data_IF_908910485019
#
_entry.id   IF_908910485019
#
_cell.length_a   1.000
_cell.length_b   1.000
_cell.length_c   1.000
_cell.angle_alpha   90.00
_cell.angle_beta   90.00
_cell.angle_gamma   90.00
#
_symmetry.space_group_name_H-M   'P 1'
#
loop_
_entity.id
_entity.type
_entity.pdbx_description
1 polymer ?
#
# COMPACT_ATOMS: atom_id res chain seq x y z
N UNK A 1 90.27 -93.18 23.72
CA UNK A 1 91.05 -93.37 22.76
C UNK A 1 90.27 -94.68 22.07
N UNK A 2 90.71 -94.70 20.96
CA UNK A 2 90.18 -95.30 20.35
C UNK A 2 88.48 -95.48 20.25
N UNK A 3 87.31 -94.89 19.14
CA UNK A 3 87.83 -94.54 17.54
C UNK A 3 86.85 -94.85 16.99
N UNK A 4 85.77 -93.85 16.17
CA UNK A 4 85.18 -93.29 14.82
C UNK A 4 83.95 -93.94 14.81
N UNK A 5 82.73 -92.94 15.04
CA UNK A 5 82.03 -92.60 13.72
C UNK A 5 80.75 -93.88 13.54
N UNK A 6 79.71 -93.77 12.81
CA UNK A 6 78.74 -93.54 11.62
C UNK A 6 77.56 -93.04 12.35
N UNK A 7 77.10 -91.78 11.57
CA UNK A 7 76.12 -91.08 11.98
C UNK A 7 74.88 -91.92 11.40
N UNK A 8 73.54 -91.50 11.82
CA UNK A 8 72.14 -91.96 11.18
C UNK A 8 70.95 -92.03 11.89
N UNK A 9 70.41 -91.15 12.68
CA UNK A 9 69.26 -90.97 13.08
C UNK A 9 68.53 -89.79 14.29
N UNK A 10 68.45 -88.67 13.95
CA UNK A 10 67.65 -88.26 14.86
C UNK A 10 66.62 -86.95 13.99
N UNK A 11 65.47 -86.73 13.93
CA UNK A 11 64.26 -86.46 14.53
C UNK A 11 64.34 -85.07 14.58
N UNK A 12 63.05 -84.20 13.56
CA UNK A 12 62.76 -82.83 13.92
C UNK A 12 61.33 -82.85 13.84
N UNK A 13 60.90 -83.43 15.26
CA UNK A 13 59.31 -82.41 15.71
C UNK A 13 59.26 -81.47 16.10
N UNK A 14 58.61 -80.40 16.12
CA UNK A 14 57.99 -79.14 16.69
C UNK A 14 58.40 -78.01 15.45
N UNK A 15 57.21 -77.64 14.84
CA UNK A 15 56.82 -76.09 15.08
C UNK A 15 54.86 -75.91 14.94
N UNK A 16 54.67 -75.62 15.84
CA UNK A 16 53.30 -75.63 16.02
C UNK A 16 53.30 -73.92 16.11
N UNK A 17 53.18 -73.48 14.93
CA UNK A 17 53.05 -71.31 14.61
C UNK A 17 51.37 -71.31 14.51
N UNK A 18 50.32 -71.52 15.47
CA UNK A 18 48.94 -71.09 14.90
C UNK A 18 49.15 -69.88 14.99
N UNK A 19 49.14 -68.57 13.72
CA UNK A 19 49.01 -67.50 13.84
C UNK A 19 47.38 -67.29 13.57
N UNK A 20 47.11 -67.17 14.50
CA UNK A 20 45.08 -66.56 14.17
C UNK A 20 45.51 -65.62 13.83
N UNK A 21 45.00 -65.25 12.35
CA UNK A 21 44.69 -64.16 11.54
C UNK A 21 43.71 -63.52 12.15
N UNK A 22 44.05 -62.12 13.13
CA UNK A 22 42.53 -61.52 13.39
C UNK A 22 41.49 -61.95 11.70
N UNK A 23 40.60 -62.60 12.40
CA UNK A 23 39.31 -62.50 11.04
C UNK A 23 38.44 -61.22 11.83
N UNK A 24 38.66 -60.05 11.04
CA UNK A 24 37.68 -59.14 11.14
C UNK A 24 36.69 -59.39 10.85
N UNK A 25 35.00 -59.65 11.66
CA UNK A 25 34.49 -60.39 11.23
C UNK A 25 33.58 -59.13 9.85
N UNK A 26 33.15 -59.27 8.58
CA UNK A 26 32.81 -58.95 7.67
C UNK A 26 31.29 -58.10 8.07
N UNK A 27 30.33 -59.08 8.92
CA UNK A 27 29.27 -58.21 9.54
C UNK A 27 29.85 -56.92 10.11
N UNK A 28 30.97 -56.89 11.00
CA UNK A 28 31.16 -55.56 11.50
C UNK A 28 31.43 -54.10 10.45
N UNK A 29 32.08 -54.48 9.60
CA UNK A 29 32.11 -53.38 8.81
C UNK A 29 30.47 -53.05 7.50
N UNK A 30 30.03 -54.37 7.59
CA UNK A 30 29.02 -53.92 6.69
C UNK A 30 27.67 -53.10 7.74
N UNK A 31 27.59 -53.89 9.05
CA UNK A 31 26.98 -52.66 10.11
C UNK A 31 27.29 -51.20 10.72
N UNK A 32 29.00 -51.23 10.37
CA UNK A 32 29.59 -49.85 10.15
C UNK A 32 28.99 -48.81 9.08
N UNK A 33 28.99 -48.73 7.69
CA UNK A 33 28.42 -49.06 6.56
C UNK A 33 27.12 -48.60 6.51
N UNK A 34 26.20 -49.47 7.15
CA UNK A 34 24.66 -49.09 7.15
C UNK A 34 24.55 -47.97 8.28
N UNK A 35 24.95 -48.04 9.66
CA UNK A 35 24.92 -46.90 10.39
C UNK A 35 25.30 -45.71 9.97
N UNK A 36 26.15 -45.43 9.09
CA UNK A 36 26.96 -44.22 8.89
C UNK A 36 25.97 -43.83 7.58
N UNK A 37 25.90 -44.61 6.93
CA UNK A 37 24.53 -44.56 5.33
C UNK A 37 23.33 -43.69 6.56
N UNK A 38 22.77 -44.55 7.26
CA UNK A 38 21.56 -43.69 8.04
C UNK A 38 21.77 -42.86 8.74
N UNK A 39 23.01 -42.30 9.26
CA UNK A 39 23.19 -41.37 9.39
C UNK A 39 23.62 -40.54 8.63
N UNK A 40 24.09 -40.48 7.66
CA UNK A 40 24.46 -39.52 6.44
C UNK A 40 22.98 -38.75 5.70
N UNK A 41 21.97 -39.80 6.05
CA UNK A 41 20.61 -39.57 5.53
C UNK A 41 19.66 -39.11 6.58
N UNK A 42 19.33 -39.38 7.70
CA UNK A 42 18.77 -38.58 8.96
C UNK A 42 19.81 -37.29 8.91
N UNK A 43 20.45 -37.04 8.52
CA UNK A 43 21.31 -35.67 8.87
C UNK A 43 21.08 -34.56 7.70
N UNK A 44 20.47 -35.53 6.27
CA UNK A 44 19.95 -34.72 5.15
C UNK A 44 18.77 -34.59 5.31
N UNK A 45 17.79 -35.25 6.09
CA UNK A 45 16.43 -35.33 6.43
C UNK A 45 16.18 -33.90 7.15
N UNK A 46 17.22 -34.04 8.34
CA UNK A 46 17.29 -32.57 9.46
C UNK A 46 17.87 -31.83 8.65
N UNK A 47 18.32 -31.54 8.30
CA UNK A 47 18.74 -30.10 7.28
C UNK A 47 17.63 -29.98 5.95
N UNK A 48 17.14 -30.93 5.34
CA UNK A 48 16.24 -30.35 4.41
C UNK A 48 15.05 -29.81 5.21
N UNK A 49 14.58 -30.29 6.78
CA UNK A 49 13.55 -29.75 7.14
C UNK A 49 13.74 -28.45 8.40
N UNK A 50 14.96 -28.51 8.51
CA UNK A 50 15.52 -27.05 8.72
C UNK A 50 15.48 -25.93 8.36
N UNK A 51 16.43 -26.58 6.62
CA UNK A 51 15.78 -25.43 5.75
C UNK A 51 14.87 -25.06 5.36
N UNK A 52 13.77 -26.23 5.19
CA UNK A 52 12.16 -25.78 4.80
C UNK A 52 11.70 -24.68 6.16
N UNK A 53 12.07 -25.69 7.14
CA UNK A 53 11.00 -24.53 8.17
C UNK A 53 12.18 -22.91 8.16
N UNK A 54 13.46 -22.58 7.82
CA UNK A 54 13.97 -21.17 7.49
C UNK A 54 13.25 -20.61 6.46
N UNK A 55 12.71 -21.17 5.26
CA UNK A 55 12.45 -20.11 4.12
C UNK A 55 11.11 -20.20 4.58
N UNK A 56 10.14 -20.88 5.16
CA UNK A 56 8.60 -20.62 6.12
C UNK A 56 8.70 -19.79 7.00
N UNK A 57 9.83 -19.38 8.11
CA UNK A 57 9.82 -18.48 8.99
C UNK A 57 10.04 -16.79 7.89
N UNK A 58 11.33 -17.07 6.56
CA UNK A 58 11.17 -16.21 6.14
C UNK A 58 10.35 -15.60 5.40
N UNK A 59 9.78 -16.82 4.44
CA UNK A 59 8.08 -16.23 4.23
C UNK A 59 6.59 -15.75 4.83
N UNK A 60 6.87 -16.06 6.43
CA UNK A 60 6.22 -15.20 7.07
C UNK A 60 6.60 -13.86 7.40
N UNK A 61 7.52 -13.81 7.67
CA UNK A 61 7.87 -12.66 8.22
C UNK A 61 8.06 -11.58 7.04
N UNK A 62 8.31 -11.73 5.37
CA UNK A 62 8.01 -11.53 4.77
C UNK A 62 6.58 -10.93 4.58
N UNK A 63 5.75 -11.95 4.52
CA UNK A 63 4.16 -11.49 4.42
C UNK A 63 3.70 -10.81 5.39
N UNK A 64 3.87 -11.01 6.56
CA UNK A 64 4.19 -10.17 7.80
C UNK A 64 4.41 -8.14 7.29
N UNK A 65 5.36 -8.56 7.09
CA UNK A 65 6.30 -7.03 7.07
C UNK A 65 5.64 -6.35 6.01
N UNK A 66 5.07 -7.26 4.87
CA UNK A 66 4.36 -7.17 3.16
C UNK A 66 2.74 -6.89 3.63
N UNK A 67 2.53 -7.32 5.05
CA UNK A 67 0.39 -7.63 5.07
C UNK A 67 0.22 -6.29 4.53
N UNK A 68 0.11 -5.02 4.13
CA UNK A 68 -0.49 -4.14 3.49
C UNK A 68 -0.59 -4.20 1.74
N UNK A 69 0.81 -4.96 1.41
CA UNK A 69 0.68 -5.53 -0.04
C UNK A 69 -0.09 -7.10 -0.85
N UNK A 70 -0.51 -7.60 0.54
CA UNK A 70 -0.76 -8.64 -0.02
C UNK A 70 -2.28 -8.48 -0.89
N UNK A 71 -2.33 -9.67 -1.48
CA UNK A 71 -3.70 -9.84 -2.51
C UNK A 71 -4.61 -9.99 -1.49
N UNK A 72 -5.73 -8.86 -2.46
CA UNK A 72 -6.64 -8.42 -1.44
C UNK A 72 -7.01 -7.19 0.03
N UNK A 73 -5.99 -6.88 0.48
CA UNK A 73 -5.71 -6.40 1.60
C UNK A 73 -5.75 -4.91 1.01
N UNK A 74 -5.55 -4.02 -0.03
CA UNK A 74 -6.26 -3.17 -0.79
C UNK A 74 -7.13 -2.74 -0.94
N UNK A 75 -8.05 -3.51 -1.20
CA UNK A 75 -9.79 -4.20 -1.04
C UNK A 75 -10.28 -4.02 0.16
N UNK A 76 -10.07 -4.50 0.71
CA UNK A 76 -10.20 -4.49 2.50
C UNK A 76 -10.14 -3.29 3.27
N UNK A 77 -8.68 -2.32 3.09
CA UNK A 77 -9.02 -0.88 3.52
C UNK A 77 -9.50 0.02 2.71
N UNK A 78 -10.06 -0.43 1.31
CA UNK A 78 -11.23 0.55 0.64
C UNK A 78 -12.42 0.44 1.43
N UNK A 79 -13.03 -0.94 1.33
CA UNK A 79 -14.10 -1.61 2.33
C UNK A 79 -14.24 -1.11 3.61
N UNK A 80 -13.05 -0.74 4.27
CA UNK A 80 -12.74 0.00 5.62
C UNK A 80 -13.38 0.98 5.63
N UNK A 81 -12.90 2.09 4.68
CA UNK A 81 -13.53 3.33 4.98
C UNK A 81 -15.14 3.51 4.10
N UNK A 82 -16.09 2.62 4.15
CA UNK A 82 -17.01 1.79 3.86
C UNK A 82 -17.81 2.22 5.06
N UNK A 83 -17.51 1.75 6.17
CA UNK A 83 -17.67 1.70 7.58
C UNK A 83 -18.29 3.15 8.35
N UNK A 84 -17.87 4.25 7.41
CA UNK A 84 -18.33 5.85 8.25
C UNK A 84 -19.52 5.76 6.94
N UNK A 85 -19.98 5.26 6.05
CA UNK A 85 -21.19 5.37 5.61
C UNK A 85 -22.69 4.94 6.31
N UNK A 86 -22.08 3.62 7.55
CA UNK A 86 -23.28 2.97 8.53
C UNK A 86 -23.45 4.24 9.55
N UNK A 87 -24.46 3.91 9.78
CA UNK A 87 -25.35 5.43 10.70
C UNK A 87 -24.51 5.50 12.31
N UNK A 88 -24.34 3.90 12.42
CA UNK A 88 -23.53 3.87 13.95
C UNK A 88 -22.15 4.21 13.98
N UNK A 89 -21.72 4.18 12.67
CA UNK A 89 -20.38 4.48 12.74
C UNK A 89 -19.80 5.91 12.20
N UNK A 90 -20.76 6.49 12.00
CA UNK A 90 -20.44 7.90 11.61
C UNK A 90 -20.18 8.53 12.39
N UNK A 91 -19.10 9.97 12.96
CA UNK A 91 -18.45 10.35 13.56
C UNK A 91 -19.89 11.22 14.21
N UNK A 92 -20.26 11.44 15.50
CA UNK A 92 -20.87 12.35 16.63
C UNK A 92 -21.08 13.73 15.90
N UNK A 93 -20.31 14.10 15.38
CA UNK A 93 -20.15 15.79 15.07
C UNK A 93 -20.84 15.51 13.41
N UNK A 94 -21.82 15.99 13.16
CA UNK A 94 -22.32 16.38 11.79
C UNK A 94 -21.38 16.97 11.21
N UNK A 95 -21.27 16.46 9.54
CA UNK A 95 -20.05 17.40 8.97
C UNK A 95 -20.81 18.73 8.18
N UNK A 96 -20.38 19.72 8.50
CA UNK A 96 -20.63 21.13 7.88
C UNK A 96 -20.08 21.58 6.94
N UNK A 97 -20.28 23.10 6.62
CA UNK A 97 -19.73 23.80 5.26
C UNK A 97 -18.14 23.93 5.69
N UNK A 98 -18.13 24.22 7.04
CA UNK A 98 -16.69 24.99 7.69
C UNK A 98 -15.60 23.21 7.54
N UNK A 99 -16.07 22.09 6.86
CA UNK A 99 -15.41 21.06 6.97
C UNK A 99 -15.07 20.28 5.35
N UNK A 100 -15.57 21.15 4.54
CA UNK A 100 -15.73 20.92 3.03
C UNK A 100 -13.65 20.88 2.62
N UNK A 101 -13.55 21.95 2.92
CA UNK A 101 -11.75 22.27 2.74
C UNK A 101 -11.02 21.84 3.72
N UNK A 102 -11.36 20.81 4.88
CA UNK A 102 -10.53 20.89 5.67
C UNK A 102 -9.99 18.81 5.72
N UNK A 103 -9.03 19.12 5.89
CA UNK A 103 -8.31 17.64 5.74
C UNK A 103 -8.58 16.49 6.52
N UNK A 104 -8.53 15.36 5.75
CA UNK A 104 -8.77 14.55 6.81
C UNK A 104 -7.15 13.50 6.82
N UNK A 105 -6.86 13.35 7.56
CA UNK A 105 -5.65 12.30 8.05
C UNK A 105 -5.65 11.17 8.04
N UNK A 106 -4.96 10.70 7.30
CA UNK A 106 -4.77 8.93 7.20
C UNK A 106 -3.36 8.86 7.42
N UNK A 107 -3.08 7.61 7.96
CA UNK A 107 -1.95 6.54 8.11
C UNK A 107 -1.35 5.64 7.33
N UNK A 108 0.15 5.55 6.71
CA UNK A 108 0.56 4.74 6.12
C UNK A 108 1.60 4.29 6.11
N UNK A 109 2.70 3.34 6.01
CA UNK A 109 3.67 3.06 5.66
C UNK A 109 4.51 2.57 4.43
N UNK A 110 5.95 2.97 4.24
CA UNK A 110 6.49 1.60 3.09
C UNK A 110 6.66 0.52 3.15
N UNK A 111 6.24 -0.84 3.50
CA UNK A 111 6.62 -1.95 3.21
C UNK A 111 7.76 -2.51 1.89
N UNK A 112 8.57 -3.15 2.29
CA UNK A 112 9.39 -3.52 1.51
C UNK A 112 8.81 -3.45 0.00
N UNK A 113 7.57 -4.46 -0.54
CA UNK A 113 7.20 -4.48 -1.48
C UNK A 113 6.78 -3.87 -2.45
N UNK A 114 6.76 -2.18 -1.35
CA UNK A 114 6.88 -0.65 -2.54
C UNK A 114 7.82 -0.06 -2.66
N UNK A 115 9.06 -0.90 -2.42
CA UNK A 115 10.24 -0.34 -2.37
C UNK A 115 10.94 -0.61 -4.08
N UNK A 116 11.52 0.38 -4.66
CA UNK A 116 11.94 0.59 -6.14
C UNK A 116 12.97 0.04 -6.15
N UNK A 117 13.71 -0.08 -7.31
CA UNK A 117 15.11 0.06 -7.27
C UNK A 117 16.22 1.08 -6.72
N UNK A 118 15.95 2.33 -6.39
CA UNK A 118 16.54 3.77 -5.81
C UNK A 118 16.09 3.04 -3.94
N UNK A 119 15.93 1.83 -3.62
CA UNK A 119 15.27 2.28 -1.94
C UNK A 119 14.38 3.23 -1.70
N UNK A 120 13.86 3.92 -2.55
CA UNK A 120 12.58 3.89 -1.62
C UNK A 120 11.43 4.09 -1.99
N UNK A 121 10.11 4.33 -1.39
CA UNK A 121 8.73 3.97 -1.91
C UNK A 121 8.44 4.39 -3.60
N UNK A 122 8.25 3.39 -4.31
CA UNK A 122 8.21 3.58 -5.69
C UNK A 122 6.75 4.95 -5.82
N UNK A 123 6.97 5.64 -6.73
CA UNK A 123 6.00 6.40 -7.61
C UNK A 123 4.99 5.75 -7.87
N UNK A 124 4.30 4.59 -8.11
CA UNK A 124 3.22 4.13 -8.20
C UNK A 124 2.30 3.48 -7.20
N UNK A 125 3.47 3.40 -6.43
CA UNK A 125 2.48 2.93 -5.01
C UNK A 125 2.06 3.74 -4.20
N UNK A 126 2.17 5.18 -4.46
CA UNK A 126 1.60 6.46 -3.86
C UNK A 126 -0.17 6.52 -4.16
N UNK A 127 -0.32 6.09 -5.37
CA UNK A 127 -1.83 5.99 -5.66
C UNK A 127 -2.52 5.02 -4.92
N UNK A 128 -2.17 4.06 -4.69
CA UNK A 128 -2.78 2.74 -4.18
C UNK A 128 -3.69 3.59 -2.41
N UNK A 129 -2.70 4.32 -2.09
CA UNK A 129 -2.46 5.01 -0.50
C UNK A 129 -3.60 6.14 -0.75
N UNK A 130 -3.53 7.04 -1.80
CA UNK A 130 -4.33 7.81 -2.15
C UNK A 130 -5.60 7.63 -2.42
N UNK A 131 -5.87 6.19 -2.96
CA UNK A 131 -7.22 5.53 -3.51
C UNK A 131 -7.82 5.47 -2.01
N UNK A 132 -6.67 4.76 -1.19
CA UNK A 132 -7.34 4.86 0.26
C UNK A 132 -7.95 5.92 1.22
N UNK A 133 -7.03 6.81 1.20
CA UNK A 133 -7.34 8.48 1.72
C UNK A 133 -8.65 9.14 1.47
N UNK A 134 -8.84 8.55 0.20
CA UNK A 134 -10.13 9.55 -1.09
C UNK A 134 -10.92 9.21 -0.77
N UNK A 135 -10.68 7.55 -0.47
CA UNK A 135 -12.58 6.87 -0.07
C UNK A 135 -12.31 7.44 1.63
N UNK A 136 -11.56 7.20 2.19
CA UNK A 136 -11.77 7.42 3.79
C UNK A 136 -12.60 9.00 3.70
N UNK A 137 -12.00 9.84 3.14
CA UNK A 137 -12.62 11.08 2.69
C UNK A 137 -14.26 11.45 2.36
N UNK A 138 -14.42 10.32 1.20
CA UNK A 138 -15.84 10.75 0.75
C UNK A 138 -16.96 9.94 1.66
N UNK A 139 -16.23 8.84 2.00
CA UNK A 139 -16.96 7.76 3.26
C UNK A 139 -17.39 8.72 4.38
N UNK A 140 -17.10 9.81 4.42
CA UNK A 140 -16.78 10.75 6.13
C UNK A 140 -17.34 11.79 5.74
N UNK A 141 -17.36 12.75 4.86
CA UNK A 141 -17.70 13.57 4.31
C UNK A 141 -19.17 13.36 3.57
N UNK A 142 -19.44 12.64 2.35
CA UNK A 142 -20.86 12.41 1.71
C UNK A 142 -21.35 11.07 2.38
N UNK A 143 -21.39 10.72 3.81
CA UNK A 143 -21.77 9.36 4.35
C UNK A 143 -23.82 9.71 4.22
N UNK A 144 -24.32 10.69 4.33
CA UNK A 144 -25.61 11.03 4.15
C UNK A 144 -26.03 10.86 2.99
N UNK A 145 -25.54 10.95 1.98
CA UNK A 145 -25.68 11.26 0.16
C UNK A 145 -25.15 9.82 0.11
N UNK A 146 -24.51 8.75 0.49
CA UNK A 146 -24.24 7.85 -0.39
C UNK A 146 -25.21 6.88 0.49
N UNK A 147 -25.24 6.87 1.14
CA UNK A 147 -26.93 6.58 2.08
C UNK A 147 -28.16 6.76 1.01
N UNK A 148 -28.40 7.57 1.04
CA UNK A 148 -29.76 8.22 0.18
C UNK A 148 -29.78 7.06 -1.15
N UNK A 149 -28.22 7.28 -1.45
CA UNK A 149 -28.31 7.18 -3.21
C UNK A 149 -27.93 5.74 -2.93
N UNK A 150 -27.91 4.76 -2.18
CA UNK A 150 -27.63 3.49 -2.08
C UNK A 150 -29.29 2.82 -1.69
N UNK A 151 -30.46 3.76 -1.73
CA UNK A 151 -30.99 3.46 -0.99
C UNK A 151 -31.48 2.86 0.45
N UNK A 152 -30.32 3.25 1.65
CA UNK A 152 -30.36 3.22 2.44
C UNK A 152 -30.09 1.81 3.02
N UNK A 153 -30.42 0.75 3.78
CA UNK A 153 -30.24 -0.37 4.26
C UNK A 153 -30.40 -1.43 2.91
N UNK A 154 -32.02 -1.15 1.80
CA UNK A 154 -32.19 -1.57 1.52
C UNK A 154 -30.56 -2.57 0.33
N UNK A 155 -29.63 -1.59 -0.06
CA UNK A 155 -28.20 -2.14 -0.80
C UNK A 155 -27.96 -3.54 0.25
N UNK A 156 -27.85 -3.33 1.29
CA UNK A 156 -27.40 -4.37 2.07
C UNK A 156 -28.00 -5.79 2.16
N UNK A 157 -29.64 -5.38 1.44
CA UNK A 157 -30.60 -6.81 1.46
C UNK A 157 -30.98 -7.20 -0.28
N UNK A 158 -29.81 -6.19 -0.88
CA UNK A 158 -30.13 -6.56 -2.49
C UNK A 158 -31.22 -5.50 -3.26
N UNK A 159 -30.93 -4.03 -3.15
CA UNK A 159 -31.07 -3.15 -3.60
C UNK A 159 -31.28 -3.30 -5.34
N UNK A 160 -32.25 -3.36 -6.26
CA UNK A 160 -32.17 -3.69 -7.50
C UNK A 160 -32.02 -1.86 -8.15
N UNK A 161 -31.55 -1.15 -6.65
CA UNK A 161 -30.61 -0.28 -7.80
C UNK A 161 -29.92 -0.39 -8.72
N UNK A 162 -29.65 1.31 -9.05
CA UNK A 162 -28.52 1.02 -9.75
C UNK A 162 -27.26 1.23 -9.02
N UNK A 163 -26.01 0.86 -8.94
CA UNK A 163 -24.58 1.05 -8.24
C UNK A 163 -24.16 1.98 -8.10
N UNK A 164 -24.13 2.77 -7.23
CA UNK A 164 -23.17 3.62 -6.93
C UNK A 164 -21.97 3.80 -6.53
N UNK A 165 -20.74 4.56 -7.33
CA UNK A 165 -19.74 4.60 -6.73
C UNK A 165 -19.54 5.55 -7.49
N UNK A 166 -18.01 6.02 -6.67
CA UNK A 166 -17.30 7.68 -7.02
C UNK A 166 -16.12 6.75 -7.52
N UNK A 167 -15.92 7.56 -9.35
CA UNK A 167 -14.75 7.06 -10.45
C UNK A 167 -13.70 7.84 -10.08
N UNK A 168 -12.66 7.67 -10.12
CA UNK A 168 -11.38 8.50 -10.39
C UNK A 168 -11.13 8.56 -12.06
N UNK A 169 -11.46 9.67 -12.77
CA UNK A 169 -11.44 10.05 -14.14
C UNK A 169 -9.56 10.83 -14.24
N UNK A 170 -9.22 11.54 -13.67
CA UNK A 170 -7.67 11.33 -13.67
C UNK A 170 -6.85 11.34 -12.24
N UNK A 171 -5.50 11.79 -12.34
CA UNK A 171 -4.88 11.93 -11.10
C UNK A 171 -3.57 12.47 -11.71
N UNK A 172 -2.63 12.97 -11.18
CA UNK A 172 -1.36 13.45 -11.12
C UNK A 172 -0.81 13.15 -9.90
N UNK A 173 0.68 13.48 -9.68
CA UNK A 173 1.09 13.27 -8.48
C UNK A 173 2.78 14.01 -8.52
N UNK A 174 3.12 14.84 -7.71
CA UNK A 174 4.11 15.49 -7.45
C UNK A 174 5.30 14.87 -6.54
N UNK A 175 6.17 14.71 -7.02
CA UNK A 175 7.45 13.68 -5.87
C UNK A 175 8.25 14.77 -5.69
N UNK A 176 8.31 15.29 -4.46
CA UNK A 176 9.63 16.38 -3.79
C UNK A 176 10.44 15.47 -2.96
N UNK A 177 10.40 14.51 -2.09
CA UNK A 177 11.54 13.96 -1.10
C UNK A 177 11.01 12.40 -1.41
N UNK A 178 12.42 11.25 -1.11
CA UNK A 178 12.06 10.12 -1.08
C UNK A 178 11.42 10.01 0.84
N UNK A 179 10.55 8.54 0.16
CA UNK A 179 10.18 8.25 1.67
C UNK A 179 10.94 6.59 1.59
N UNK A 180 11.57 6.24 2.37
CA UNK A 180 12.50 5.28 2.85
C UNK A 180 11.50 3.82 3.50
N UNK A 181 12.55 3.22 3.17
CA UNK A 181 11.77 1.35 4.37
C UNK A 181 10.89 1.69 5.24
N UNK A 182 9.73 1.55 5.25
CA UNK A 182 9.21 1.34 6.82
C UNK A 182 9.08 2.63 7.13
N UNK A 183 9.11 3.53 6.62
CA UNK A 183 9.02 5.08 6.94
C UNK A 183 7.34 5.44 7.17
N UNK A 184 7.29 5.82 7.76
CA UNK A 184 5.32 6.07 8.30
C UNK A 184 5.46 7.91 7.62
N UNK A 185 4.11 8.10 7.31
CA UNK A 185 3.62 9.20 6.73
C UNK A 185 2.26 9.05 6.85
N UNK A 186 1.80 10.15 6.82
CA UNK A 186 0.31 10.92 6.75
C UNK A 186 -0.07 11.30 5.87
N UNK A 187 -1.27 11.61 5.39
CA UNK A 187 -1.92 11.09 3.98
C UNK A 187 -2.87 12.43 4.75
N UNK A 188 -3.00 13.78 4.05
CA UNK A 188 -3.36 14.26 4.64
C UNK A 188 -4.23 15.08 3.32
N UNK A 189 -5.90 14.49 3.17
CA UNK A 189 -6.25 14.57 2.38
C UNK A 189 -8.14 15.52 1.91
N UNK A 190 -8.22 16.33 1.25
CA UNK A 190 -9.48 17.34 1.51
C UNK A 190 -9.43 18.01 -0.01
N UNK A 191 -11.14 18.06 0.19
CA UNK A 191 -11.52 18.85 -1.54
C UNK A 191 -10.71 19.72 -1.02
N UNK A 192 -10.69 19.89 -2.79
CA UNK A 192 -10.11 21.09 -3.60
C UNK A 192 -10.88 21.92 -3.86
N UNK A 193 -11.95 21.30 -4.97
CA UNK A 193 -12.60 21.93 -5.29
C UNK A 193 -13.41 21.24 -6.35
N UNK A 194 -14.95 21.78 -7.23
CA UNK A 194 -15.90 21.00 -7.46
C UNK A 194 -16.41 22.14 -8.99
N UNK A 195 -17.13 21.35 -9.70
CA UNK A 195 -17.97 21.68 -11.19
C UNK A 195 -19.01 21.41 -11.27
N UNK A 196 -19.90 20.76 -12.07
CA UNK A 196 -21.43 20.68 -12.30
C UNK A 196 -20.98 18.67 -12.84
N UNK A 197 -19.61 18.59 -12.72
CA UNK A 197 -19.78 16.70 -12.99
C UNK A 197 -18.58 16.26 -12.07
N UNK A 198 -17.35 16.55 -12.00
CA UNK A 198 -16.33 16.44 -11.35
C UNK A 198 -15.88 17.19 -10.27
N UNK A 199 -15.46 16.69 -8.97
CA UNK A 199 -14.94 16.87 -8.17
C UNK A 199 -13.32 16.70 -8.03
N UNK A 200 -12.59 17.60 -7.10
CA UNK A 200 -11.06 17.12 -7.23
C UNK A 200 -10.94 17.50 -5.86
N UNK A 201 -9.68 16.50 -5.86
CA UNK A 201 -9.22 16.05 -3.99
C UNK A 201 -7.63 16.53 -4.31
N UNK A 202 -7.27 17.07 -3.08
CA UNK A 202 -5.82 16.87 -3.12
C UNK A 202 -5.38 16.27 -1.94
N UNK A 203 -4.14 15.25 -1.89
CA UNK A 203 -3.45 14.22 -0.87
C UNK A 203 -2.17 14.79 -1.10
N UNK A 204 -1.73 15.29 0.61
CA UNK A 204 -0.74 15.51 0.47
C UNK A 204 -0.04 14.21 1.50
N UNK A 205 1.07 13.64 0.93
CA UNK A 205 2.13 12.92 1.86
C UNK A 205 2.98 14.04 2.78
N UNK A 206 3.06 13.15 3.87
CA UNK A 206 3.84 14.52 4.90
C UNK A 206 4.70 13.10 6.18
N UNK A 207 5.43 13.65 6.20
CA UNK A 207 6.27 12.77 7.37
C UNK A 207 5.56 12.98 8.65
N UNK A 208 5.16 11.49 9.15
CA UNK A 208 4.66 11.23 10.29
C UNK A 208 5.26 12.28 11.40
N UNK A 209 4.45 13.55 12.32
CA UNK A 209 4.78 14.62 13.29
C UNK A 209 5.56 15.58 12.51
N UNK A 210 5.82 15.85 11.25
CA UNK A 210 6.46 16.85 10.32
C UNK A 210 5.63 18.31 10.58
N UNK A 211 3.91 17.94 10.95
CA UNK A 211 2.76 18.71 11.28
C UNK A 211 2.03 18.33 11.95
N UNK A 212 1.22 18.92 12.77
CA UNK A 212 0.09 18.84 13.71
C UNK A 212 -1.13 19.59 13.69
N UNK A 213 -2.56 18.88 12.89
CA UNK A 213 -3.65 19.69 13.08
C UNK A 213 -3.77 20.86 14.34
N UNK A 214 -4.25 21.93 14.16
CA UNK A 214 -4.55 22.70 15.66
C UNK A 214 -5.57 22.08 16.56
N UNK A 215 -6.69 21.33 15.64
CA UNK A 215 -7.11 20.64 16.25
C UNK A 215 -8.32 20.03 15.61
N UNK A 216 -8.74 18.91 15.78
CA UNK A 216 -10.11 17.61 15.45
C UNK A 216 -11.09 18.41 15.60
N UNK A 217 -11.97 19.01 14.42
CA UNK A 217 -13.11 19.55 14.22
C UNK A 217 -14.33 18.43 14.21
N UNK A 218 -14.24 17.28 13.71
CA UNK A 218 -14.96 15.75 13.24
C UNK A 218 -14.65 15.36 14.68
N UNK A 219 -13.76 14.78 15.41
CA UNK A 219 -13.27 14.30 16.44
C UNK A 219 -12.69 15.08 17.11
N UNK A 220 -13.64 15.84 18.14
CA UNK A 220 -12.87 16.61 19.16
C UNK A 220 -12.73 15.44 20.60
N UNK A 221 -12.73 14.42 20.70
CA UNK A 221 -11.86 13.21 21.93
C UNK A 221 -10.62 13.06 21.15
N UNK A 222 -10.30 13.15 20.00
CA UNK A 222 -8.42 13.05 19.61
C UNK A 222 -7.68 14.55 19.63
N UNK A 223 -8.05 15.33 20.81
CA UNK A 223 -7.17 16.61 21.68
C UNK A 223 -6.14 16.02 21.30
N UNK A 224 -5.48 16.97 20.83
CA UNK A 224 -3.87 17.41 20.69
C UNK A 224 -3.36 17.23 21.79
N UNK A 225 -3.07 16.17 23.10
CA UNK A 225 -2.55 16.76 24.09
C UNK A 225 -0.85 17.54 23.67
N UNK A 226 -0.86 18.54 23.98
CA UNK A 226 0.60 19.56 24.03
C UNK A 226 -0.23 21.02 23.81
N UNK A 227 -0.18 22.20 24.88
CA UNK A 227 0.30 23.40 24.87
C UNK A 227 1.83 23.62 24.66
N UNK A 228 2.28 22.98 23.53
CA UNK A 228 4.00 23.15 22.53
C UNK A 228 4.05 24.39 22.86
N UNK A 229 4.61 25.45 23.68
CA UNK A 229 4.91 26.97 23.70
C UNK A 229 6.11 26.90 23.19
N UNK A 230 6.91 26.03 22.30
CA UNK A 230 7.45 25.75 20.73
C UNK A 230 7.29 25.62 20.17
N UNK A 231 6.20 25.91 18.94
CA UNK A 231 6.18 25.55 18.02
C UNK A 231 7.56 26.66 17.46
N UNK A 232 8.24 26.17 16.97
CA UNK A 232 9.81 26.77 16.07
C UNK A 232 7.90 26.95 14.64
N UNK A 233 8.67 28.03 13.90
CA UNK A 233 7.91 28.58 12.74
C UNK A 233 8.71 27.44 11.73
N UNK A 234 8.08 26.12 11.88
CA UNK A 234 9.12 25.46 10.88
C UNK A 234 7.56 25.81 9.55
N UNK A 235 7.83 25.60 8.66
CA UNK A 235 7.39 25.45 6.98
C UNK A 235 6.03 24.30 7.25
N UNK A 236 5.22 24.33 7.13
CA UNK A 236 4.27 23.05 7.30
C UNK A 236 4.70 21.98 6.28
N UNK A 237 4.57 22.92 4.88
CA UNK A 237 5.40 22.42 3.51
C UNK A 237 6.53 22.08 3.64
N UNK A 238 7.12 21.55 4.79
CA UNK A 238 8.42 20.86 4.56
C UNK A 238 8.32 19.81 5.15
N UNK A 239 7.50 19.41 5.69
CA UNK A 239 7.42 17.65 5.38
C UNK A 239 7.07 16.77 4.87
N UNK A 240 5.89 18.10 3.76
CA UNK A 240 5.72 17.57 2.43
C UNK A 240 6.51 16.52 1.66
N UNK A 241 6.35 15.52 0.95
CA UNK A 241 7.13 14.42 0.53
C UNK A 241 6.99 14.20 -0.67
N UNK A 242 4.97 14.45 -1.20
CA UNK A 242 4.51 14.52 -2.20
C UNK A 242 3.45 14.93 -2.37
N UNK A 243 2.83 15.27 -3.45
CA UNK A 243 1.50 15.92 -3.08
C UNK A 243 0.51 15.28 -4.61
N UNK A 244 -0.40 14.68 -4.60
CA UNK A 244 -1.52 14.33 -5.08
C UNK A 244 -2.56 14.72 -5.64
N UNK A 245 -3.33 15.20 -6.75
CA UNK A 245 -4.43 15.71 -7.14
C UNK A 245 -5.11 14.74 -7.78
N UNK A 246 -6.72 14.19 -7.56
CA UNK A 246 -7.23 13.91 -8.02
C UNK A 246 -8.62 14.19 -8.62
N UNK A 247 -8.94 14.09 -9.81
CA UNK A 247 -10.53 14.31 -10.25
C UNK A 247 -11.51 13.42 -10.23
N UNK A 248 -12.48 12.80 -9.63
CA UNK A 248 -13.57 12.19 -9.83
C UNK A 248 -14.72 12.33 -9.78
N UNK A 249 -15.84 11.23 -10.50
CA UNK A 249 -17.29 11.83 -10.55
C UNK A 249 -17.76 10.95 -9.87
N UNK A 250 -19.00 11.08 -9.31
CA UNK A 250 -19.92 10.23 -9.12
C UNK A 250 -21.14 9.94 -9.75
N UNK A 251 -21.16 8.54 -9.42
CA UNK A 251 -21.60 8.13 -10.64
C UNK A 251 -22.83 6.60 -9.66
N UNK A 252 -24.10 6.83 -10.32
CA UNK A 252 -25.57 6.02 -10.34
C UNK A 252 -25.42 5.19 -11.58
N UNK A 253 -24.91 4.14 -11.56
CA UNK A 253 -24.84 3.62 -12.79
C UNK A 253 -24.35 4.18 -13.67
N UNK A 254 -24.99 4.32 -14.90
CA UNK A 254 -24.51 5.04 -15.99
C UNK A 254 -24.66 6.49 -16.13
N UNK A 255 -25.46 6.65 -15.31
CA UNK A 255 -25.67 8.34 -14.76
C UNK A 255 -24.71 9.46 -14.31
N UNK A 256 -24.03 10.17 -14.16
CA UNK A 256 -23.46 11.43 -13.48
C UNK A 256 -24.04 12.10 -12.74
N UNK A 257 -23.83 12.16 -11.47
CA UNK A 257 -24.80 13.11 -10.01
C UNK A 257 -23.52 14.02 -10.12
N UNK A 258 -24.16 15.48 -9.57
CA UNK A 258 -23.31 16.58 -9.81
C UNK A 258 -22.48 16.40 -8.43
N UNK A 259 -21.41 16.94 -8.00
CA UNK A 259 -20.72 17.57 -6.88
C UNK A 259 -21.83 17.92 -5.88
N UNK A 260 -22.43 18.93 -6.42
CA UNK A 260 -22.92 20.25 -5.44
C UNK A 260 -24.59 19.32 -4.54
N UNK A 261 -25.23 18.36 -5.73
CA UNK A 261 -26.42 17.78 -4.91
C UNK A 261 -25.70 16.55 -4.24
N UNK A 262 -24.31 16.43 -4.19
CA UNK A 262 -23.61 14.99 -2.87
C UNK A 262 -23.52 15.90 -1.77
N UNK A 263 -23.44 17.28 -2.15
CA UNK A 263 -22.80 18.55 -0.62
C UNK A 263 -23.58 18.57 -0.20
N UNK A 264 -25.00 18.98 -1.22
CA UNK A 264 -26.22 19.40 -0.26
C UNK A 264 -26.87 18.52 0.35
N UNK A 265 -26.89 17.13 -0.25
CA UNK A 265 -27.62 15.73 0.99
C UNK A 265 -26.55 15.62 1.77
N UNK A 266 -25.47 16.11 1.87
CA UNK A 266 -24.72 15.86 2.93
C UNK A 266 -24.21 16.85 3.97
N UNK A 267 -25.43 17.73 3.91
CA UNK A 267 -25.29 18.84 4.61
C UNK A 267 -24.51 20.07 4.52
N UNK A 268 -23.30 19.69 3.63
CA UNK A 268 -22.00 20.54 3.62
C UNK A 268 -22.29 21.76 2.84
N UNK A 269 -23.21 21.77 2.25
CA UNK A 269 -23.88 23.24 1.55
C UNK A 269 -25.26 23.18 1.83
N UNK A 270 -25.45 24.52 2.03
CA UNK A 270 -26.58 25.27 2.05
C UNK A 270 -27.92 24.69 1.21
N UNK A 271 -28.92 24.49 1.67
CA UNK A 271 -30.07 24.55 0.34
C UNK A 271 -30.58 25.97 -0.28
N UNK A 272 -30.62 26.05 -1.33
CA UNK A 272 -31.11 27.29 -2.17
C UNK A 272 -32.72 27.81 -1.48
N UNK A 273 -33.39 27.10 -0.38
CA UNK A 273 -34.24 27.78 0.02
C UNK A 273 -34.16 27.97 1.79
N UNK A 274 -32.69 27.89 2.20
CA UNK A 274 -32.27 28.21 3.34
C UNK A 274 -31.03 29.48 3.01
N UNK A 275 -30.94 29.36 2.23
CA UNK A 275 -29.75 30.95 1.90
C UNK A 275 -30.42 31.89 2.58
N UNK A 276 -31.02 32.71 2.87
CA UNK A 276 -32.00 34.31 3.09
C UNK A 276 -32.12 33.88 4.99
N UNK A 277 -32.56 32.01 5.68
CA UNK A 277 -32.55 32.09 6.77
C UNK A 277 -31.53 31.80 7.18
N UNK A 278 -30.40 30.96 6.59
CA UNK A 278 -29.14 30.83 7.01
C UNK A 278 -28.22 32.44 7.30
N UNK A 279 -28.42 33.39 6.26
CA UNK A 279 -28.00 34.22 6.42
C UNK A 279 -28.69 35.53 7.59
N UNK A 280 -29.76 35.45 8.02
CA UNK A 280 -30.36 35.86 8.61
C UNK A 280 -30.29 35.31 10.38
N UNK A 281 -30.10 34.02 10.78
CA UNK A 281 -29.72 33.26 11.84
C UNK A 281 -28.54 33.55 12.53
N UNK A 282 -27.57 33.48 11.24
CA UNK A 282 -26.26 33.41 11.24
C UNK A 282 -25.74 35.49 11.60
N UNK A 283 -26.98 36.09 11.19
CA UNK A 283 -26.63 37.81 12.03
C UNK A 283 -26.92 37.66 13.59
N UNK A 284 -27.44 36.50 14.23
CA UNK A 284 -28.01 36.61 15.55
C UNK A 284 -26.82 35.96 15.80
N UNK A 285 -26.39 34.88 15.79
CA UNK A 285 -24.62 34.02 15.83
C UNK A 285 -23.75 35.06 16.07
N UNK A 286 -23.42 35.77 14.94
CA UNK A 286 -22.72 37.00 14.86
C UNK A 286 -21.92 37.13 16.20
N UNK A 287 -22.86 37.67 17.36
CA UNK A 287 -22.66 38.27 18.50
C UNK A 287 -22.13 37.42 19.71
N UNK A 288 -21.76 36.22 19.51
CA UNK A 288 -21.59 35.21 20.38
C UNK A 288 -19.65 34.74 20.40
N UNK A 289 -19.22 35.11 19.02
CA UNK A 289 -17.78 35.44 19.26
C UNK A 289 -17.12 33.95 18.73
N UNK A 290 -15.62 33.80 17.76
CA UNK A 290 -14.95 32.75 17.74
C UNK A 290 -15.14 31.72 16.90
N UNK A 291 -15.99 31.36 16.01
CA UNK A 291 -15.52 30.61 14.91
C UNK A 291 -15.11 31.21 13.07
N UNK A 292 -14.06 31.02 12.86
CA UNK A 292 -14.03 31.83 11.22
C UNK A 292 -15.04 31.48 10.40
N UNK A 293 -15.60 32.24 9.93
CA UNK A 293 -17.17 32.42 9.46
C UNK A 293 -17.08 31.55 8.28
N UNK A 294 -17.72 30.82 7.77
CA UNK A 294 -18.34 30.12 6.48
C UNK A 294 -19.28 30.47 5.84
N UNK A 295 -19.13 31.77 4.83
CA UNK A 295 -20.58 32.24 4.13
C UNK A 295 -20.69 31.47 3.10
N UNK A 296 -21.64 31.27 2.68
CA UNK A 296 -21.43 31.04 0.51
C UNK A 296 -20.27 31.75 0.14
N UNK A 297 -20.40 32.89 -0.30
CA UNK A 297 -19.27 33.75 -0.72
C UNK A 297 -17.95 32.76 -0.08
N UNK A 298 -17.46 33.03 1.11
CA UNK A 298 -16.34 32.71 0.84
C UNK A 298 -15.96 30.94 0.53
N UNK A 299 -16.85 30.01 0.39
CA UNK A 299 -17.25 28.77 -0.22
C UNK A 299 -17.15 28.56 -1.47
N UNK A 300 -17.74 29.98 -2.02
CA UNK A 300 -17.38 29.95 -3.57
C UNK A 300 -16.12 30.74 -3.73
N UNK A 301 -15.39 31.23 -3.29
CA UNK A 301 -14.06 32.17 -3.39
C UNK A 301 -13.01 30.54 -3.09
N UNK A 302 -13.04 29.86 -1.90
CA UNK A 302 -12.23 28.79 -1.96
C UNK A 302 -11.93 27.92 -2.92
N UNK A 303 -13.32 27.19 -3.45
CA UNK A 303 -13.84 26.80 -4.78
C UNK A 303 -13.22 27.21 -6.03
N UNK A 304 -13.30 28.60 -6.26
CA UNK A 304 -12.96 29.21 -7.30
C UNK A 304 -11.43 29.00 -7.24
N UNK A 305 -10.70 29.53 -6.14
CA UNK A 305 -8.51 29.68 -5.70
C UNK A 305 -8.53 27.82 -5.80
N UNK A 306 -9.35 26.74 -5.84
CA UNK A 306 -8.73 25.73 -6.04
C UNK A 306 -9.21 25.17 -7.48
N UNK A 307 -9.91 25.65 -8.34
CA UNK A 307 -10.53 25.59 -9.44
C UNK A 307 -8.76 25.87 -10.16
N UNK A 308 -8.61 26.63 -9.95
CA UNK A 308 -7.56 27.33 -10.68
C UNK A 308 -6.24 26.44 -10.43
N UNK A 309 -6.32 25.29 -9.77
CA UNK A 309 -5.02 24.22 -9.26
C UNK A 309 -5.42 23.02 -9.99
N UNK A 310 -7.19 22.86 -9.95
CA UNK A 310 -7.64 21.99 -10.59
C UNK A 310 -7.31 21.92 -12.34
N UNK A 311 -7.47 23.22 -13.02
CA UNK A 311 -7.70 23.36 -14.13
C UNK A 311 -6.62 22.27 -14.77
N UNK A 312 -5.23 22.16 -13.75
CA UNK A 312 -3.77 20.90 -14.58
C UNK A 312 -4.38 19.43 -14.88
N UNK A 313 -6.19 19.30 -14.57
CA UNK A 313 -6.47 18.38 -14.86
C UNK A 313 -7.47 18.85 -16.25
N UNK A 314 -7.72 19.87 -16.35
CA UNK A 314 -9.03 20.43 -17.69
C UNK A 314 -9.00 19.17 -18.91
N UNK A 315 -10.01 19.40 -19.04
CA UNK A 315 -10.60 18.67 -20.17
C UNK A 315 -9.81 18.80 -21.62
N UNK A 316 -9.25 20.08 -21.26
CA UNK A 316 -8.56 21.02 -22.60
C UNK A 316 -7.27 20.55 -22.71
N UNK A 317 -6.75 20.64 -21.40
CA UNK A 317 -4.92 19.91 -21.41
C UNK A 317 -5.34 18.08 -21.59
N UNK A 318 -5.86 17.60 -21.37
CA UNK A 318 -6.33 16.17 -21.79
C UNK A 318 -6.17 15.64 -23.05
N UNK A 319 -7.23 16.85 -23.76
CA UNK A 319 -6.98 16.62 -25.38
C UNK A 319 -6.05 17.07 -25.88
N UNK A 320 -5.34 18.39 -25.38
CA UNK A 320 -4.06 18.54 -26.35
C UNK A 320 -2.92 17.68 -25.77
N UNK A 321 -2.71 16.55 -24.92
CA UNK A 321 -2.13 15.94 -24.72
C UNK A 321 -2.53 14.09 -25.76
N UNK A 322 -4.04 14.20 -25.89
CA UNK A 322 -3.77 13.03 -26.81
C UNK A 322 -4.02 13.06 -28.09
N UNK A 323 -3.97 14.91 -28.62
CA UNK A 323 -3.27 15.23 -30.35
C UNK A 323 -2.40 15.28 -30.55
N UNK A 324 -0.78 15.45 -28.93
CA UNK A 324 0.01 15.38 -29.15
C UNK A 324 0.98 13.39 -30.02
N UNK A 325 -0.71 12.80 -29.75
CA UNK A 325 -0.28 11.30 -30.41
C UNK A 325 -0.38 11.43 -31.88
N UNK A 326 0.92 11.27 -32.55
CA UNK A 326 1.33 11.29 -33.84
C UNK A 326 1.49 9.45 -34.85
N UNK A 327 0.68 8.94 -34.21
CA UNK A 327 0.26 7.65 -34.53
C UNK A 327 1.31 6.87 -35.70
N UNK A 328 0.77 7.71 -37.10
CA UNK A 328 1.73 7.75 -38.32
C UNK A 328 3.19 7.91 -38.33
N UNK A 329 3.63 8.31 -37.44
CA UNK A 329 4.98 9.06 -37.42
C UNK A 329 6.25 7.90 -37.31
N UNK A 330 7.07 7.73 -37.70
CA UNK A 330 8.44 6.59 -37.67
C UNK A 330 8.59 6.05 -35.89
N UNK A 331 8.78 4.48 -35.81
CA UNK A 331 8.70 4.33 -34.32
C UNK A 331 10.39 4.12 -34.25
N UNK A 332 10.95 4.23 -33.04
CA UNK A 332 12.61 3.61 -32.85
C UNK A 332 12.41 2.77 -32.88
N UNK A 333 11.36 1.42 -32.49
CA UNK A 333 11.30 0.59 -32.09
C UNK A 333 10.14 -0.58 -31.50
N UNK A 334 10.44 -1.68 -31.20
CA UNK A 334 9.54 -2.57 -30.74
C UNK A 334 10.62 -3.48 -29.19
N UNK A 335 10.12 -3.34 -28.25
CA UNK A 335 10.90 -3.74 -27.04
C UNK A 335 10.00 -4.51 -26.28
N UNK A 336 10.14 -5.82 -25.71
CA UNK A 336 9.43 -6.59 -24.46
C UNK A 336 10.05 -6.22 -23.29
N UNK A 337 9.49 -5.65 -22.27
CA UNK A 337 9.28 -5.45 -20.75
C UNK A 337 10.32 -6.25 -20.22
N UNK A 338 10.48 -7.71 -20.33
CA UNK A 338 10.75 -8.84 -19.92
C UNK A 338 9.66 -9.50 -19.18
N UNK A 339 8.48 -9.39 -19.11
CA UNK A 339 8.05 -9.76 -18.73
C UNK A 339 7.72 -11.58 -19.03
N UNK A 340 6.63 -12.52 -17.95
CA UNK A 340 6.91 -13.84 -18.06
C UNK A 340 8.30 -14.62 -17.70
N UNK A 341 8.09 -15.84 -18.04
CA UNK A 341 9.53 -16.74 -17.44
C UNK A 341 10.13 -16.67 -18.30
N UNK A 342 10.11 -16.27 -19.86
CA UNK A 342 10.78 -16.14 -20.64
C UNK A 342 11.78 -15.21 -20.81
N UNK A 343 11.00 -13.77 -20.35
CA UNK A 343 11.30 -12.42 -19.95
C UNK A 343 12.53 -12.65 -19.28
N UNK A 344 12.03 -13.20 -18.02
CA UNK A 344 12.76 -13.15 -16.83
C UNK A 344 14.15 -13.96 -16.95
N UNK A 345 14.18 -14.98 -17.66
CA UNK A 345 15.59 -16.28 -17.82
C UNK A 345 16.18 -15.48 -18.64
N UNK A 346 15.57 -14.59 -19.82
CA UNK A 346 16.34 -14.12 -21.15
C UNK A 346 17.81 -12.99 -20.30
N UNK A 347 16.70 -11.93 -19.68
CA UNK A 347 17.64 -11.02 -18.56
C UNK A 347 18.67 -11.12 -17.82
N UNK A 348 18.05 -12.43 -16.83
CA UNK A 348 19.19 -13.61 -15.78
C UNK A 348 20.19 -14.21 -16.79
N UNK A 349 19.99 -14.26 -17.68
CA UNK A 349 21.30 -15.01 -18.57
C UNK A 349 21.93 -14.11 -19.15
N UNK A 350 21.54 -13.05 -19.94
CA UNK A 350 22.12 -11.82 -20.52
C UNK A 350 22.99 -11.19 -19.23
N UNK A 351 22.59 -11.07 -18.39
CA UNK A 351 23.62 -10.72 -16.71
C UNK A 351 24.60 -11.64 -16.20
N UNK A 352 23.95 -12.93 -16.55
CA UNK A 352 25.22 -13.62 -16.36
C UNK A 352 26.41 -14.11 -17.40
N UNK A 353 25.98 -13.19 -18.44
CA UNK A 353 26.86 -12.78 -19.48
C UNK A 353 26.69 -14.27 -20.43
N UNK A 354 25.33 -14.95 -20.74
CA UNK A 354 25.68 -16.03 -21.97
C UNK A 354 24.75 -15.40 -22.60
N UNK A 355 25.09 -15.32 -24.01
CA UNK A 355 25.23 -15.12 -25.31
C UNK A 355 23.60 -15.57 -25.97
N UNK A 356 23.58 -14.92 -26.55
CA UNK A 356 21.70 -15.31 -27.47
C UNK A 356 21.63 -16.70 -27.79
N UNK A 357 23.11 -17.41 -28.54
CA UNK A 357 23.01 -18.62 -28.85
C UNK A 357 23.51 -19.91 -28.06
N UNK A 358 23.31 -19.42 -26.62
CA UNK A 358 23.39 -20.56 -25.37
C UNK A 358 22.23 -20.35 -24.92
N UNK A 359 21.22 -19.53 -25.21
CA UNK A 359 19.87 -19.32 -24.56
C UNK A 359 18.37 -19.83 -25.56
N UNK A 360 18.73 -20.14 -26.72
CA UNK A 360 17.96 -20.21 -28.14
C UNK A 360 18.67 -22.06 -27.86
#
# INVERSE_FOLDING_TARGET
MNNFTVSGTQTTHLFTGNTTQPFFPSKTLLWAILTYSLHIFLRCLVYLYTSLTVWKLAFILLAIGNFKTLPFIWHLRIVNAFRFCLRSQRPKVKCGPHQIFQPLITESHAPLMEIDLNLHKSNSSYFSDADVARTHLFCTLFSEAIEQMRGGTEAVTGSKGPVFGIALGAVNCNFKKELKPYESYEMWTRILSWDEKWIWTVTHFVRKDASKPKSYTLYPQQKSDGEDEKRKELDPRAGVVASSLGKCVFKQGRKTISPEFMMRASGLLPDDLQKDKMDAQLNEEIKSGNFEKWTHAKIEEERLRGKKIADTLSVESQQELEESFTGESEALGRHTDGTGLVGVFSTLAQLAGLKKNQIL
#
